data_IF_686454120079
#
_entry.id   IF_686454120079
#
_cell.length_a   1.000
_cell.length_b   1.000
_cell.length_c   1.000
_cell.angle_alpha   90.00
_cell.angle_beta   90.00
_cell.angle_gamma   90.00
#
_symmetry.space_group_name_H-M   'P 1'
#
loop_
_entity.id
_entity.type
_entity.pdbx_description
1 polymer ?
#
# COMPACT_ATOMS: atom_id res chain seq x y z
N UNK A 1 -8.36 10.06 -18.39
CA UNK A 1 -7.70 8.83 -18.19
C UNK A 1 -7.35 8.93 -16.94
N UNK A 2 -7.43 7.91 -15.93
CA UNK A 2 -7.44 7.69 -14.56
C UNK A 2 -5.82 6.91 -14.66
N UNK A 3 -5.02 7.05 -13.70
CA UNK A 3 -4.15 6.60 -13.38
C UNK A 3 -4.09 5.25 -13.16
N UNK A 4 -3.52 4.29 -13.11
CA UNK A 4 -2.71 3.04 -12.90
C UNK A 4 -2.36 2.79 -11.79
N UNK A 5 -2.79 1.77 -10.42
CA UNK A 5 -1.97 1.86 -9.28
C UNK A 5 -1.89 0.22 -8.86
N UNK A 6 -1.08 -0.21 -8.69
CA UNK A 6 -0.58 -1.77 -8.65
C UNK A 6 0.32 -2.10 -6.80
N UNK A 7 -0.13 -2.87 -6.49
CA UNK A 7 0.78 -3.44 -5.54
C UNK A 7 1.11 -4.47 -5.36
N UNK A 8 2.48 -4.88 -5.35
CA UNK A 8 3.36 -6.33 -5.64
C UNK A 8 3.34 -6.51 -4.10
N UNK A 9 3.12 -7.74 -3.17
CA UNK A 9 3.76 -8.23 -2.23
C UNK A 9 4.27 -9.98 -2.51
N UNK A 10 4.91 -10.17 -1.51
CA UNK A 10 6.18 -11.48 -1.92
C UNK A 10 4.94 -12.58 -1.30
N UNK A 11 4.73 -13.67 -2.19
CA UNK A 11 4.10 -14.80 -2.21
C UNK A 11 2.52 -14.61 -2.22
N UNK A 12 2.17 -12.98 -2.37
CA UNK A 12 0.87 -12.95 -2.22
C UNK A 12 0.73 -12.46 -3.62
N UNK A 13 0.13 -13.42 -4.36
CA UNK A 13 -0.70 -12.65 -6.15
C UNK A 13 -2.27 -12.29 -5.55
N UNK A 14 -1.86 -11.30 -6.46
CA UNK A 14 -3.06 -10.67 -6.87
C UNK A 14 -4.13 -11.15 -8.23
N UNK A 15 -5.13 -10.37 -8.73
CA UNK A 15 -5.66 -10.81 -10.20
C UNK A 15 -5.47 -9.79 -11.10
N UNK A 16 -4.67 -8.83 -11.26
CA UNK A 16 -4.20 -8.17 -12.19
C UNK A 16 -3.76 -8.55 -13.58
N UNK A 17 -4.17 -8.62 -14.46
CA UNK A 17 -3.83 -8.31 -16.07
C UNK A 17 -2.88 -7.70 -16.75
N UNK A 18 -2.61 -6.83 -15.89
CA UNK A 18 -1.26 -5.43 -16.58
C UNK A 18 -0.65 -6.28 -16.94
N UNK A 19 -0.05 -5.81 -18.78
CA UNK A 19 1.13 -6.75 -19.08
C UNK A 19 2.69 -6.36 -18.09
N UNK A 20 2.99 -5.32 -17.37
CA UNK A 20 3.85 -4.98 -16.39
C UNK A 20 3.78 -5.28 -14.71
N UNK A 21 2.39 -5.39 -14.64
CA UNK A 21 2.50 -5.91 -13.27
C UNK A 21 1.29 -6.58 -13.29
N UNK A 22 1.70 -7.96 -13.96
CA UNK A 22 1.00 -9.20 -13.73
C UNK A 22 0.92 -9.87 -12.47
N UNK A 23 -0.20 -10.10 -12.29
CA UNK A 23 -0.47 -10.65 -11.02
C UNK A 23 -0.39 -9.96 -9.37
N UNK A 24 -0.31 -8.70 -9.59
CA UNK A 24 -0.36 -8.14 -8.61
C UNK A 24 -1.64 -7.64 -8.54
N UNK A 25 -1.55 -6.86 -6.82
CA UNK A 25 -2.95 -6.31 -6.76
C UNK A 25 -3.43 -5.28 -7.45
N UNK A 26 -4.68 -4.89 -8.04
CA UNK A 26 -5.42 -3.91 -8.50
C UNK A 26 -5.52 -3.07 -7.49
N UNK A 27 -5.17 -1.79 -7.37
CA UNK A 27 -5.67 -0.57 -6.04
C UNK A 27 -6.11 0.48 -6.69
N UNK A 28 -7.28 0.29 -5.71
CA UNK A 28 -8.46 2.24 -5.85
C UNK A 28 -7.77 3.26 -5.72
N UNK A 29 -7.35 3.17 -4.45
CA UNK A 29 -6.76 4.65 -3.94
C UNK A 29 -6.36 3.91 -2.80
N UNK A 30 -4.86 4.88 -2.56
CA UNK A 30 -3.94 4.69 -0.91
C UNK A 30 -4.14 6.00 -0.58
N UNK A 31 -3.61 5.96 0.69
CA UNK A 31 -3.36 7.03 1.60
C UNK A 31 -1.93 6.49 2.51
N UNK A 32 -1.18 7.29 2.74
CA UNK A 32 0.12 7.21 3.55
C UNK A 32 0.70 8.24 4.00
N UNK A 33 0.95 8.85 5.06
CA UNK A 33 1.73 9.75 6.19
C UNK A 33 2.47 9.47 7.01
N UNK A 34 3.26 10.62 7.27
CA UNK A 34 3.96 10.68 8.30
C UNK A 34 3.99 12.26 9.06
N UNK A 35 4.46 12.11 10.38
CA UNK A 35 4.04 13.68 11.25
C UNK A 35 5.61 13.37 12.14
N UNK A 36 5.97 14.67 11.93
CA UNK A 36 7.29 14.62 12.81
C UNK A 36 6.78 16.27 14.37
N UNK A 37 7.12 15.43 15.93
CA UNK A 37 7.38 15.85 16.82
C UNK A 37 8.17 17.10 17.26
N UNK A 38 8.94 17.28 16.20
CA UNK A 38 9.94 18.28 16.52
C UNK A 38 9.56 19.64 16.12
N UNK A 39 9.72 20.63 16.87
CA UNK A 39 9.58 22.20 17.12
C UNK A 39 10.71 23.31 16.89
N UNK A 40 10.73 24.36 16.34
CA UNK A 40 11.14 25.55 15.87
C UNK A 40 10.90 26.52 17.16
N UNK A 41 10.02 26.24 18.24
CA UNK A 41 10.15 27.11 19.08
C UNK A 41 10.63 27.10 20.36
N UNK A 42 11.72 26.02 20.37
CA UNK A 42 12.59 25.86 21.56
C UNK A 42 14.03 26.07 20.96
N UNK A 43 14.36 27.33 21.60
CA UNK A 43 15.97 27.74 21.39
C UNK A 43 16.56 27.76 20.07
N UNK A 44 17.58 28.30 19.92
CA UNK A 44 18.33 28.37 18.98
C UNK A 44 18.57 26.83 18.47
N UNK A 45 18.70 26.08 18.74
CA UNK A 45 19.17 24.63 18.18
C UNK A 45 17.92 23.63 18.26
N UNK A 46 17.03 23.98 17.43
CA UNK A 46 15.48 23.14 17.21
C UNK A 46 15.51 22.07 18.10
N UNK A 47 14.28 21.84 18.86
CA UNK A 47 13.60 20.53 19.84
C UNK A 47 13.90 19.41 18.86
N UNK A 48 14.42 18.45 19.49
CA UNK A 48 14.93 17.20 19.47
C UNK A 48 13.34 16.85 19.12
N UNK A 49 13.25 15.80 17.65
CA UNK A 49 11.61 14.90 17.38
C UNK A 49 12.03 13.65 16.99
N UNK A 50 10.99 12.82 17.08
CA UNK A 50 10.87 11.56 16.44
C UNK A 50 9.91 12.02 15.07
N UNK A 51 10.18 11.05 13.86
CA UNK A 51 9.22 10.87 12.88
C UNK A 51 8.23 10.11 13.78
N UNK A 52 6.61 9.71 13.24
CA UNK A 52 5.78 8.38 13.79
C UNK A 52 5.88 8.40 11.58
N UNK A 53 5.76 7.28 11.19
CA UNK A 53 5.13 6.72 10.03
C UNK A 53 4.15 6.15 10.38
N UNK A 54 3.32 6.45 9.79
CA UNK A 54 1.70 5.73 9.53
C UNK A 54 1.39 4.23 8.93
N UNK A 55 0.94 3.63 9.01
CA UNK A 55 0.84 2.22 8.11
C UNK A 55 0.12 3.26 6.81
N UNK A 56 0.38 2.14 5.59
CA UNK A 56 0.11 2.51 4.10
C UNK A 56 -1.51 1.91 4.48
N UNK A 57 -2.38 2.44 3.56
CA UNK A 57 -3.60 2.17 3.97
C UNK A 57 -3.98 1.91 2.66
N UNK A 58 -4.61 0.53 2.08
CA UNK A 58 -4.84 0.81 0.91
C UNK A 58 -6.16 0.12 0.80
N UNK A 59 -6.77 0.39 -1.27
CA UNK A 59 -8.03 -0.10 -1.15
C UNK A 59 -8.50 -0.95 -2.18
N UNK A 60 -9.42 -1.90 -2.43
CA UNK A 60 -9.23 -3.21 -3.58
C UNK A 60 -10.32 -3.73 -3.27
N UNK A 61 -10.89 -4.10 -4.69
CA UNK A 61 -11.53 -4.84 -4.74
C UNK A 61 -11.11 -6.65 -4.32
N UNK A 62 -12.14 -7.72 -3.40
CA UNK A 62 -11.77 -8.65 -3.03
C UNK A 62 -11.49 -9.30 -4.32
N UNK A 63 -10.11 -10.15 -3.98
CA UNK A 63 -9.56 -10.67 -5.31
C UNK A 63 -8.94 -11.98 -4.64
N UNK A 64 -8.02 -12.90 -5.82
CA UNK A 64 -7.16 -13.67 -4.79
C UNK A 64 -6.33 -13.45 -2.85
N UNK A 65 -5.48 -12.19 -3.55
CA UNK A 65 -5.01 -12.23 -2.44
C UNK A 65 -5.99 -11.60 -0.76
N UNK A 66 -6.69 -11.60 -1.40
CA UNK A 66 -7.95 -11.60 0.28
C UNK A 66 -7.66 -12.27 1.29
N UNK A 67 -7.51 -13.86 0.67
CA UNK A 67 -7.28 -15.02 1.69
C UNK A 67 -6.23 -14.49 2.30
N UNK A 68 -5.11 -14.54 1.54
CA UNK A 68 -3.70 -14.94 2.13
C UNK A 68 -3.39 -13.44 3.30
N UNK A 69 -4.12 -12.25 2.37
CA UNK A 69 -4.20 -10.96 3.59
C UNK A 69 -4.77 -11.29 4.91
N UNK A 70 -5.85 -11.72 4.66
CA UNK A 70 -6.99 -12.02 5.88
C UNK A 70 -6.02 -13.34 6.97
N UNK A 71 -5.50 -14.33 6.46
CA UNK A 71 -4.42 -15.06 6.53
C UNK A 71 -3.12 -14.38 7.52
N UNK A 72 -2.42 -13.79 6.97
CA UNK A 72 -1.46 -13.01 7.61
C UNK A 72 -1.89 -11.87 9.05
N UNK A 73 -2.81 -11.44 8.22
CA UNK A 73 -3.54 -10.91 9.86
C UNK A 73 -3.68 -11.45 11.01
N UNK A 74 -4.62 -12.36 10.68
CA UNK A 74 -5.03 -13.17 12.09
C UNK A 74 -3.54 -13.70 12.56
N UNK A 75 -2.63 -14.20 11.97
CA UNK A 75 -1.65 -14.91 12.10
C UNK A 75 -0.67 -13.97 12.51
N UNK A 76 -0.47 -12.54 12.19
CA UNK A 76 0.54 -11.77 12.68
C UNK A 76 2.23 -12.22 11.91
N UNK A 77 1.85 -12.83 11.06
CA UNK A 77 3.28 -13.11 9.72
C UNK A 77 3.05 -12.07 8.84
N UNK A 78 4.67 -11.68 8.42
CA UNK A 78 5.32 -10.65 8.18
C UNK A 78 5.23 -11.54 6.76
N UNK A 79 5.24 -10.20 6.00
CA UNK A 79 5.84 -10.33 4.59
C UNK A 79 6.43 -10.03 4.44
N UNK A 80 7.99 -10.76 3.47
CA UNK A 80 9.53 -10.16 3.44
C UNK A 80 9.63 -8.76 2.94
N UNK A 81 8.89 -8.31 1.88
CA UNK A 81 8.68 -7.27 0.88
C UNK A 81 7.66 -6.94 0.10
N UNK A 82 7.20 -5.75 -0.33
CA UNK A 82 6.23 -5.47 -1.24
C UNK A 82 6.67 -4.07 -1.85
N UNK A 83 5.75 -3.64 -2.88
CA UNK A 83 6.28 -2.29 -3.68
C UNK A 83 4.74 -2.08 -4.13
N UNK A 84 4.81 -0.61 -3.26
CA UNK A 84 3.47 0.02 -4.37
C UNK A 84 3.78 0.66 -5.53
N UNK A 85 3.26 0.78 -6.53
CA UNK A 85 3.35 1.27 -8.14
C UNK A 85 2.27 2.37 -8.87
N UNK A 86 2.69 3.37 -9.20
CA UNK A 86 1.33 4.47 -9.59
C UNK A 86 2.00 4.81 -10.98
N UNK A 87 1.14 4.75 -11.89
CA UNK A 87 1.83 4.83 -13.35
C UNK A 87 0.98 6.03 -14.12
N UNK A 88 1.65 6.50 -14.63
CA UNK A 88 1.14 7.92 -15.24
C UNK A 88 -0.23 6.94 -16.80
N UNK A 89 -1.29 7.46 -16.90
CA UNK A 89 -2.18 7.41 -17.87
C UNK A 89 -1.58 7.14 -19.14
N UNK A 90 -2.19 6.49 -20.60
CA UNK A 90 -1.87 6.98 -21.70
C UNK A 90 -0.50 7.19 -22.03
N UNK A 91 -0.21 6.89 -23.51
CA UNK A 91 1.24 6.47 -23.87
C UNK A 91 1.24 5.02 -24.09
N UNK A 92 2.52 4.39 -25.17
CA UNK A 92 3.07 3.30 -25.76
C UNK A 92 3.27 2.63 -24.60
N UNK A 93 4.08 3.61 -23.34
CA UNK A 93 4.92 2.58 -22.25
C UNK A 93 4.56 4.31 -21.31
N UNK A 94 3.40 4.04 -20.74
CA UNK A 94 3.27 4.65 -19.52
C UNK A 94 4.02 4.58 -18.78
N UNK A 95 4.60 5.44 -17.69
CA UNK A 95 6.11 5.72 -16.89
C UNK A 95 5.21 5.82 -15.62
N UNK A 96 5.74 4.71 -14.86
CA UNK A 96 5.39 4.81 -13.64
C UNK A 96 6.77 5.58 -12.73
N UNK A 97 5.78 6.63 -11.99
CA UNK A 97 6.53 7.42 -11.92
C UNK A 97 6.34 7.61 -9.75
N UNK A 98 5.50 6.85 -8.97
CA UNK A 98 5.67 6.85 -7.74
C UNK A 98 6.33 5.12 -7.84
N UNK A 99 7.14 5.11 -6.71
CA UNK A 99 7.48 3.78 -6.13
C UNK A 99 7.55 3.89 -4.91
N UNK A 100 6.29 3.13 -4.01
CA UNK A 100 7.02 2.88 -2.50
C UNK A 100 7.65 1.35 -2.00
N UNK A 101 8.66 0.65 -2.14
CA UNK A 101 9.51 -0.15 -1.44
C UNK A 101 9.09 -1.00 -0.16
N UNK A 102 8.66 -1.20 0.14
CA UNK A 102 8.54 -1.63 1.83
C UNK A 102 9.26 -3.06 2.29
N UNK A 103 9.74 -2.63 3.25
CA UNK A 103 10.18 -4.79 3.64
C UNK A 103 9.80 -5.22 5.62
N UNK A 104 9.85 -6.28 5.28
CA UNK A 104 9.24 -6.56 6.78
C UNK A 104 7.46 -6.18 7.16
N UNK A 105 6.24 -6.62 6.18
CA UNK A 105 5.41 -5.87 6.32
C UNK A 105 4.53 -6.78 6.73
N UNK A 106 3.96 -6.54 8.02
CA UNK A 106 2.31 -6.65 8.88
C UNK A 106 1.20 -6.07 8.56
N UNK A 107 0.43 -7.12 7.79
CA UNK A 107 -1.21 -6.57 7.44
C UNK A 107 -1.46 -6.15 8.94
N UNK A 108 -1.49 -5.24 9.15
CA UNK A 108 -2.19 -4.56 10.42
C UNK A 108 -3.63 -4.51 10.63
N UNK A 109 -4.53 -4.25 9.62
CA UNK A 109 -5.98 -4.18 9.28
C UNK A 109 -6.26 -4.81 8.15
N UNK A 110 -7.69 -5.60 7.67
CA UNK A 110 -8.78 -6.01 6.77
C UNK A 110 -10.24 -5.64 7.39
N UNK A 111 -10.46 -4.83 6.68
CA UNK A 111 -12.07 -4.18 6.73
C UNK A 111 -12.21 -4.61 5.63
N UNK A 112 -13.72 -5.55 5.05
CA UNK A 112 -13.84 -6.04 3.91
C UNK A 112 -15.97 -5.40 4.23
N UNK A 113 -16.00 -4.72 3.36
CA UNK A 113 -17.08 -3.83 3.09
C UNK A 113 -18.26 -4.59 1.77
N UNK A 114 -19.60 -5.31 1.63
CA UNK A 114 -20.20 -5.11 0.81
C UNK A 114 -22.11 -4.75 1.09
N UNK A 115 -22.34 -4.46 0.06
CA UNK A 115 -23.95 -4.43 0.07
C UNK A 115 -24.41 -5.36 -0.86
N UNK A 116 -25.62 -5.18 -0.86
CA UNK A 116 -26.22 -6.65 -1.78
C UNK A 116 -26.32 -5.95 -3.69
N UNK A 117 -26.10 -4.67 -3.42
CA UNK A 117 -25.99 -4.44 -4.66
C UNK A 117 -24.75 -3.93 -5.18
N UNK A 118 -23.85 -4.08 -4.55
CA UNK A 118 -22.23 -4.14 -5.11
C UNK A 118 -22.26 -4.91 -6.65
N UNK A 119 -21.23 -4.48 -7.43
CA UNK A 119 -20.96 -5.41 -8.23
C UNK A 119 -19.70 -6.32 -8.02
N UNK A 120 -18.82 -5.52 -7.06
CA UNK A 120 -17.50 -6.37 -6.68
C UNK A 120 -17.58 -5.28 -5.58
N UNK A 121 -17.11 -6.55 -4.62
CA UNK A 121 -17.05 -6.86 -3.08
C UNK A 121 -15.41 -5.52 -2.74
N UNK A 122 -15.61 -4.57 -1.91
CA UNK A 122 -14.46 -3.85 -1.71
C UNK A 122 -13.92 -4.01 -0.35
N UNK A 123 -12.35 -4.10 0.11
CA UNK A 123 -11.60 -4.13 1.25
C UNK A 123 -10.91 -3.50 1.17
N UNK A 124 -10.42 -2.98 2.18
CA UNK A 124 -9.63 -1.70 2.87
C UNK A 124 -8.27 -2.64 3.71
N UNK A 125 -7.03 -2.47 3.64
CA UNK A 125 -5.89 -3.19 4.16
C UNK A 125 -5.17 -2.10 4.69
N UNK A 126 -4.22 -2.48 5.71
CA UNK A 126 -3.31 -1.78 6.29
C UNK A 126 -2.37 -2.25 6.76
N UNK A 127 -1.18 -1.84 5.93
CA UNK A 127 0.39 -1.67 6.06
C UNK A 127 0.91 -1.52 6.51
N UNK A 128 1.61 -2.05 8.29
CA UNK A 128 2.69 -2.00 8.78
C UNK A 128 3.89 -2.74 8.26
N UNK A 129 5.14 -1.57 8.31
CA UNK A 129 5.97 -2.11 7.84
C UNK A 129 7.46 -1.61 8.85
N UNK A 130 8.68 -2.16 8.23
CA UNK A 130 9.94 -1.56 9.41
C UNK A 130 10.63 -0.84 8.39
N UNK A 131 10.86 -0.44 7.36
CA UNK A 131 11.77 0.82 6.49
C UNK A 131 10.89 0.58 4.53
N UNK A 132 10.94 1.24 4.54
CA UNK A 132 10.44 1.98 3.13
C UNK A 132 11.43 2.44 2.56
N UNK A 133 11.43 3.13 1.30
CA UNK A 133 12.04 3.67 0.52
C UNK A 133 11.12 3.83 -0.61
N UNK A 134 11.28 5.69 -0.76
CA UNK A 134 10.17 6.34 -1.87
C UNK A 134 11.23 6.80 -3.43
N UNK A 135 10.45 6.40 -4.30
CA UNK A 135 11.07 6.95 -5.74
C UNK A 135 10.04 7.71 -6.62
N UNK A 136 10.17 9.01 -7.23
CA UNK A 136 9.26 9.67 -7.87
C UNK A 136 10.33 9.72 -9.47
#
# INVERSE_FOLDING_TARGET
MAIDMFLKLKDVPGESVDKEYTNCIDILSWNWGMSQAGTTHMGSGGGAGKVSVSDLTIKKYVDKSSLQLTANSCSGKHIDSGSLYVRKAGGDKPLTYIQIDMTEIIISSVIIQGTQNDELILEEIGLNFSKFAYTY
#
